data_IF_309381393890
#
_entry.id   IF_309381393890
#
_cell.length_a   1.000
_cell.length_b   1.000
_cell.length_c   1.000
_cell.angle_alpha   90.00
_cell.angle_beta   90.00
_cell.angle_gamma   90.00
#
_symmetry.space_group_name_H-M   'P 1'
#
loop_
_entity.id
_entity.type
_entity.pdbx_description
1 polymer ?
#
# COMPACT_ATOMS: atom_id res chain seq x y z
N UNK A 1 18.55 -10.21 -34.09
CA UNK A 1 17.78 -9.11 -33.77
C UNK A 1 15.96 -9.02 -33.97
N UNK A 2 15.65 -9.91 -35.18
CA UNK A 2 14.35 -9.85 -35.25
C UNK A 2 13.66 -10.68 -34.62
N UNK A 3 14.13 -11.93 -33.73
CA UNK A 3 13.32 -12.53 -32.89
C UNK A 3 13.47 -11.54 -31.22
N UNK A 4 14.16 -10.57 -30.96
CA UNK A 4 13.87 -9.96 -30.35
C UNK A 4 12.66 -9.21 -30.43
N UNK A 5 12.16 -8.68 -31.46
CA UNK A 5 11.53 -7.56 -31.74
C UNK A 5 10.26 -8.53 -31.75
N UNK A 6 10.19 -9.79 -32.24
CA UNK A 6 8.89 -10.55 -32.67
C UNK A 6 8.49 -10.94 -31.13
N UNK A 7 9.41 -11.48 -30.21
CA UNK A 7 8.94 -11.50 -28.73
C UNK A 7 8.71 -10.21 -27.61
N UNK A 8 9.04 -9.23 -28.11
CA UNK A 8 8.62 -7.83 -27.33
C UNK A 8 7.01 -7.52 -28.19
N UNK A 9 6.90 -7.63 -28.66
CA UNK A 9 5.67 -7.37 -30.07
C UNK A 9 4.40 -8.39 -29.45
N UNK A 10 5.29 -9.32 -29.02
CA UNK A 10 3.84 -10.38 -28.82
C UNK A 10 3.08 -9.88 -27.33
N UNK A 11 1.78 -10.10 -27.43
CA UNK A 11 1.28 -9.59 -26.35
C UNK A 11 0.76 -10.85 -25.12
N UNK A 12 0.95 -10.13 -23.21
CA UNK A 12 0.51 -10.47 -22.16
C UNK A 12 -0.28 -10.01 -21.70
N UNK A 13 -1.41 -10.52 -21.59
CA UNK A 13 -2.81 -10.35 -20.52
C UNK A 13 -3.09 -8.97 -21.52
N UNK A 14 -3.35 -9.07 -22.96
CA UNK A 14 -3.84 -7.93 -23.98
C UNK A 14 -2.99 -6.98 -23.57
N UNK A 15 -1.65 -6.55 -23.39
CA UNK A 15 -0.86 -5.43 -23.64
C UNK A 15 0.58 -6.17 -24.17
N UNK A 16 0.91 -5.21 -25.22
CA UNK A 16 2.35 -5.75 -25.92
C UNK A 16 3.67 -5.39 -24.58
N UNK A 17 4.39 -6.95 -24.92
CA UNK A 17 5.47 -6.86 -23.86
C UNK A 17 6.14 -6.14 -24.02
N UNK A 18 6.60 -5.18 -24.57
CA UNK A 18 7.33 -4.15 -24.38
C UNK A 18 6.69 -2.88 -23.06
N UNK A 19 5.50 -2.67 -22.86
CA UNK A 19 5.16 -1.92 -21.94
C UNK A 19 5.02 -2.70 -20.56
N UNK A 20 5.27 -4.00 -20.51
CA UNK A 20 5.88 -4.89 -19.45
C UNK A 20 6.87 -4.86 -18.87
N UNK A 21 8.23 -4.77 -20.14
CA UNK A 21 9.39 -4.57 -19.91
C UNK A 21 9.98 -3.23 -19.51
N UNK A 22 9.58 -2.14 -19.98
CA UNK A 22 9.56 -0.72 -19.20
C UNK A 22 9.26 -0.71 -18.17
N UNK A 23 8.00 -0.90 -18.04
CA UNK A 23 7.48 -0.68 -16.23
C UNK A 23 8.51 -1.45 -15.45
N UNK A 24 8.97 -3.04 -15.92
CA UNK A 24 10.08 -3.75 -15.08
C UNK A 24 11.19 -3.22 -14.74
N UNK A 25 11.48 -2.54 -15.93
CA UNK A 25 13.16 -1.96 -16.12
C UNK A 25 12.78 -0.78 -14.93
N UNK A 26 11.78 -0.06 -15.22
CA UNK A 26 11.79 1.26 -14.18
C UNK A 26 11.44 0.82 -12.61
N UNK A 27 10.77 -0.48 -12.65
CA UNK A 27 10.18 -0.81 -11.29
C UNK A 27 12.11 -1.52 -10.56
N UNK A 28 12.73 -2.19 -11.24
CA UNK A 28 13.90 -2.67 -10.86
C UNK A 28 15.04 -1.57 -10.49
N UNK A 29 14.99 -0.73 -11.41
CA UNK A 29 15.82 0.57 -11.30
C UNK A 29 15.25 1.17 -9.99
N UNK A 30 14.06 1.65 -9.80
CA UNK A 30 13.96 2.11 -8.72
C UNK A 30 14.44 1.32 -7.39
N UNK A 31 13.94 -0.17 -7.48
CA UNK A 31 14.52 -0.75 -6.22
C UNK A 31 15.95 -0.93 -6.03
N UNK A 32 16.41 -0.91 -7.09
CA UNK A 32 18.41 -1.09 -7.13
C UNK A 32 18.60 0.68 -6.97
N UNK A 33 17.96 1.49 -6.94
CA UNK A 33 18.25 3.28 -6.82
C UNK A 33 18.05 2.54 -5.11
N UNK A 34 17.35 2.49 -4.36
CA UNK A 34 16.55 2.35 -3.43
C UNK A 34 17.64 1.55 -2.29
N UNK A 35 17.71 0.67 -2.92
CA UNK A 35 19.03 -0.18 -1.72
C UNK A 35 20.61 -0.16 -1.86
N UNK A 36 20.70 0.63 -3.15
CA UNK A 36 22.19 1.04 -3.61
C UNK A 36 23.09 2.04 -3.21
N UNK A 37 21.72 3.28 -3.08
CA UNK A 37 22.56 4.44 -2.88
C UNK A 37 21.28 5.04 -1.48
N UNK A 38 20.26 5.02 -1.70
CA UNK A 38 19.57 5.42 -0.38
C UNK A 38 20.16 4.66 1.19
N UNK A 39 20.87 3.78 0.55
CA UNK A 39 20.63 2.80 2.36
C UNK A 39 21.93 2.28 2.43
N UNK A 40 23.21 2.84 1.77
CA UNK A 40 24.42 2.62 2.09
C UNK A 40 24.84 3.00 3.77
N UNK A 41 24.82 4.10 4.10
CA UNK A 41 24.98 4.47 5.57
C UNK A 41 23.90 3.98 6.61
N UNK A 42 23.77 3.43 7.43
CA UNK A 42 22.87 3.69 8.62
C UNK A 42 22.77 4.86 9.32
N UNK A 43 21.65 5.32 8.88
CA UNK A 43 21.10 6.55 8.95
C UNK A 43 19.56 6.72 9.82
N UNK A 44 19.06 7.21 10.59
CA UNK A 44 17.55 7.84 10.75
C UNK A 44 16.97 8.44 9.74
N UNK A 45 15.67 8.41 8.61
CA UNK A 45 15.45 9.04 7.80
C UNK A 45 14.75 10.14 8.40
N UNK A 46 14.89 11.48 7.86
CA UNK A 46 14.42 12.07 8.41
C UNK A 46 13.27 12.66 7.64
N UNK A 47 11.69 13.37 8.00
CA UNK A 47 10.70 13.63 7.74
C UNK A 47 10.42 14.59 6.35
N UNK A 48 11.87 15.35 6.39
CA UNK A 48 12.32 15.73 4.91
C UNK A 48 12.99 15.32 4.41
N UNK A 49 13.67 14.61 4.59
CA UNK A 49 14.81 13.32 3.28
C UNK A 49 13.37 12.61 3.13
N UNK A 50 12.27 12.07 3.51
CA UNK A 50 11.21 10.94 2.76
C UNK A 50 10.86 11.86 2.54
N UNK A 51 10.04 13.12 2.68
CA UNK A 51 9.33 13.80 1.75
C UNK A 51 9.59 14.41 0.09
N UNK A 52 11.37 14.56 0.51
CA UNK A 52 11.68 13.99 -1.00
C UNK A 52 11.65 13.59 -2.14
N UNK A 53 12.27 12.03 -1.10
CA UNK A 53 12.34 10.93 -1.59
C UNK A 53 10.70 9.96 -2.31
N UNK A 54 10.02 10.43 -1.78
CA UNK A 54 8.12 10.45 -2.08
C UNK A 54 7.90 11.50 -2.96
N UNK A 55 8.83 12.55 -3.13
CA UNK A 55 8.21 13.17 -4.15
C UNK A 55 8.87 12.97 -5.77
N UNK A 56 9.51 12.41 -5.17
CA UNK A 56 10.75 11.65 -6.40
C UNK A 56 9.86 10.54 -7.02
N UNK A 57 9.65 9.44 -6.23
CA UNK A 57 8.61 8.44 -6.61
C UNK A 57 7.23 9.12 -7.08
N UNK A 58 6.92 10.04 -7.06
CA UNK A 58 5.56 10.54 -7.58
C UNK A 58 5.71 11.36 -8.75
N UNK A 59 6.83 11.85 -8.68
CA UNK A 59 7.39 12.29 -10.25
C UNK A 59 7.49 11.41 -11.10
N UNK A 60 8.33 10.18 -11.00
CA UNK A 60 8.19 9.02 -11.68
C UNK A 60 6.83 8.60 -11.77
N UNK A 61 6.37 8.02 -11.27
CA UNK A 61 4.84 7.47 -11.42
C UNK A 61 3.83 8.66 -12.35
N UNK A 62 3.97 10.02 -12.09
CA UNK A 62 3.08 10.40 -13.01
C UNK A 62 4.31 10.67 -14.82
N UNK A 63 5.29 10.39 -14.27
CA UNK A 63 5.82 10.62 -15.63
C UNK A 63 5.80 9.67 -16.86
N UNK A 64 5.74 8.36 -15.82
CA UNK A 64 5.35 6.81 -16.53
C UNK A 64 3.56 6.99 -16.90
N UNK A 65 2.47 7.70 -16.08
CA UNK A 65 1.76 7.91 -16.58
C UNK A 65 1.17 8.80 -17.86
N UNK A 66 2.24 9.70 -17.38
CA UNK A 66 2.17 10.45 -19.32
C UNK A 66 2.92 9.41 -20.31
N UNK A 67 3.89 8.93 -20.14
CA UNK A 67 4.19 7.94 -21.44
C UNK A 67 3.15 6.83 -21.85
N UNK A 68 2.28 6.19 -20.97
CA UNK A 68 0.79 5.78 -20.65
C UNK A 68 0.08 6.58 -21.82
N UNK A 69 -0.32 7.80 -21.57
CA UNK A 69 -1.18 8.27 -22.13
C UNK A 69 -0.93 8.67 -23.56
N UNK A 70 0.50 9.14 -23.78
CA UNK A 70 1.31 9.59 -25.05
C UNK A 70 0.92 8.10 -25.89
N UNK A 71 1.38 7.09 -25.67
CA UNK A 71 0.90 5.46 -26.12
C UNK A 71 -0.12 5.17 -26.39
N UNK A 72 -1.06 5.03 -25.65
CA UNK A 72 -2.59 4.38 -25.24
C UNK A 72 -3.40 5.63 -25.57
N UNK A 73 -3.00 6.50 -25.48
CA UNK A 73 -4.39 7.62 -25.17
C UNK A 73 -4.97 8.28 -24.42
N UNK A 74 -5.54 9.09 -24.19
CA UNK A 74 -6.15 10.03 -23.26
C UNK A 74 -6.85 9.10 -22.08
N UNK A 75 -7.30 8.09 -22.59
CA UNK A 75 -8.61 7.41 -21.91
C UNK A 75 -7.36 6.48 -20.95
N UNK A 76 -6.48 6.06 -21.35
CA UNK A 76 -5.68 4.66 -20.66
C UNK A 76 -5.08 5.28 -19.55
N UNK A 77 -4.51 7.45 -20.11
CA UNK A 77 -3.65 7.82 -19.31
C UNK A 77 -4.85 8.90 -18.24
N UNK A 78 -5.79 8.92 -18.11
CA UNK A 78 -6.56 9.17 -17.08
C UNK A 78 -7.13 7.72 -16.21
N UNK A 79 -7.50 6.32 -16.59
CA UNK A 79 -7.33 5.62 -15.63
C UNK A 79 -6.27 5.49 -14.91
N UNK A 80 -4.97 5.33 -15.79
CA UNK A 80 -4.13 5.06 -14.91
C UNK A 80 -3.38 6.12 -14.09
N UNK A 81 -3.69 7.66 -13.85
CA UNK A 81 -3.87 8.66 -12.97
C UNK A 81 -4.98 8.30 -11.69
N UNK A 82 -6.33 7.91 -12.51
CA UNK A 82 -7.21 7.79 -11.15
C UNK A 82 -6.51 6.02 -10.44
N UNK A 83 -6.67 5.46 -10.85
CA UNK A 83 -6.07 4.15 -10.13
C UNK A 83 -4.85 4.33 -9.23
N UNK A 84 -3.79 5.15 -9.81
CA UNK A 84 -2.84 5.66 -8.77
C UNK A 84 -3.18 6.39 -7.72
N UNK A 85 -4.02 7.31 -7.51
CA UNK A 85 -4.03 8.16 -6.88
C UNK A 85 -5.17 7.59 -5.60
N UNK A 86 -6.26 6.58 -5.85
CA UNK A 86 -6.86 6.01 -5.39
C UNK A 86 -6.00 4.96 -4.41
N UNK A 87 -5.30 4.34 -5.33
CA UNK A 87 -4.37 3.33 -4.73
C UNK A 87 -3.44 3.85 -3.41
N UNK A 88 -2.70 4.99 -4.08
CA UNK A 88 -2.03 5.86 -2.88
C UNK A 88 -2.81 6.34 -1.66
N UNK A 89 -4.45 6.91 -1.87
CA UNK A 89 -5.14 7.20 -1.06
C UNK A 89 -5.51 6.09 0.27
N UNK A 90 -5.79 5.08 -0.49
CA UNK A 90 -5.70 3.95 0.08
C UNK A 90 -4.95 3.49 1.29
N UNK A 91 -3.84 3.27 0.49
CA UNK A 91 -2.21 3.04 1.10
C UNK A 91 -2.32 3.89 2.36
N UNK A 92 -2.27 4.92 2.19
CA UNK A 92 -2.10 5.88 3.26
C UNK A 92 -2.33 5.75 4.71
N UNK A 93 -4.33 5.20 4.80
CA UNK A 93 -4.55 4.43 5.86
C UNK A 93 -3.88 3.55 6.55
N UNK A 94 -3.20 2.20 5.48
CA UNK A 94 -2.61 1.44 5.62
C UNK A 94 -1.14 1.75 6.76
N UNK A 95 -0.94 3.04 6.59
CA UNK A 95 0.40 3.45 7.18
C UNK A 95 0.02 3.46 9.00
N UNK A 96 -1.01 3.87 9.01
CA UNK A 96 -1.57 4.06 10.04
C UNK A 96 -1.38 2.52 11.56
N UNK A 97 -1.90 1.31 10.60
CA UNK A 97 -1.50 0.29 11.31
C UNK A 97 -0.01 -0.27 11.28
N UNK A 98 0.83 -0.20 10.16
CA UNK A 98 1.96 -0.37 9.82
C UNK A 98 2.94 0.06 11.06
N UNK A 99 2.55 1.70 11.48
CA UNK A 99 3.00 2.50 12.54
C UNK A 99 2.84 1.73 14.31
N UNK A 100 1.32 1.32 13.96
CA UNK A 100 0.93 0.53 15.21
C UNK A 100 1.32 -0.73 15.32
N UNK A 101 1.86 -1.36 14.40
CA UNK A 101 2.48 -2.90 14.22
C UNK A 101 3.98 -2.20 15.08
N UNK A 102 4.95 -1.27 14.11
CA UNK A 102 5.90 -1.10 14.85
C UNK A 102 6.35 -0.75 16.30
N UNK A 103 5.43 0.33 16.38
CA UNK A 103 4.99 0.66 18.17
C UNK A 103 4.75 -0.57 18.56
N UNK A 104 4.00 -1.02 18.57
CA UNK A 104 3.87 -2.24 19.20
C UNK A 104 4.83 -3.63 20.17
N UNK A 105 5.51 -3.24 18.80
CA UNK A 105 6.40 -4.19 18.77
C UNK A 105 8.03 -3.74 19.21
N UNK A 106 7.99 -2.46 19.27
CA UNK A 106 9.38 -1.79 19.71
C UNK A 106 10.42 -1.50 18.93
N UNK A 107 9.89 -1.30 17.33
CA UNK A 107 10.84 -1.58 16.51
C UNK A 107 11.59 -0.30 16.53
N UNK A 108 12.92 0.46 16.80
CA UNK A 108 13.51 1.50 16.65
C UNK A 108 13.26 1.69 14.91
N UNK A 109 13.47 2.78 14.91
CA UNK A 109 12.90 3.74 13.48
C UNK A 109 14.40 3.08 12.61
N UNK A 110 15.86 2.86 12.79
CA UNK A 110 16.58 2.35 12.53
C UNK A 110 16.22 1.59 11.67
N UNK A 111 15.45 0.28 12.21
CA UNK A 111 15.10 -1.33 11.20
C UNK A 111 13.95 -1.65 10.52
N UNK A 112 12.81 -0.09 10.76
CA UNK A 112 11.44 -0.17 9.84
C UNK A 112 11.93 -0.11 8.51
N UNK A 113 12.70 0.62 7.83
CA UNK A 113 13.11 0.96 6.46
C UNK A 113 13.40 -0.74 6.40
N UNK A 114 14.13 -1.63 6.39
CA UNK A 114 14.82 -3.24 6.40
C UNK A 114 13.51 -3.97 6.17
N UNK A 115 12.50 -3.66 7.09
CA UNK A 115 11.07 -4.30 7.30
C UNK A 115 10.28 -3.69 5.96
N UNK A 116 10.01 -2.94 5.62
CA UNK A 116 9.11 -1.66 4.44
C UNK A 116 9.76 -2.16 3.54
N UNK A 117 11.23 -2.33 3.48
CA UNK A 117 11.72 -2.69 2.27
C UNK A 117 11.35 -4.31 1.74
N UNK A 118 11.79 -5.35 2.62
CA UNK A 118 11.14 -6.52 2.44
C UNK A 118 9.39 -7.08 1.96
N UNK A 119 8.94 -5.76 2.82
CA UNK A 119 7.95 -5.44 2.41
C UNK A 119 6.84 -5.35 1.12
N UNK A 120 7.69 -4.17 0.59
CA UNK A 120 7.08 -4.16 -0.80
C UNK A 120 7.46 -4.78 -2.00
N UNK A 121 8.79 -5.73 -1.62
CA UNK A 121 8.84 -7.43 -2.57
C UNK A 121 7.75 -7.90 -1.89
N UNK A 122 7.21 -8.45 -1.03
CA UNK A 122 6.41 -9.12 -1.18
C UNK A 122 5.11 -8.69 -1.35
N UNK A 123 4.61 -7.28 -1.23
CA UNK A 123 3.74 -6.69 -1.92
C UNK A 123 3.57 -6.94 -2.94
N UNK A 124 4.39 -6.48 -4.34
CA UNK A 124 4.45 -6.41 -5.12
C UNK A 124 4.14 -7.65 -6.09
N UNK A 125 4.37 -8.77 -5.23
CA UNK A 125 4.07 -10.47 -5.17
C UNK A 125 2.75 -11.11 -5.36
N UNK A 126 2.62 -10.76 -4.48
CA UNK A 126 0.60 -10.93 -3.85
C UNK A 126 -0.03 -9.56 -4.28
N UNK A 127 0.21 -8.47 -4.58
CA UNK A 127 -0.72 -7.94 -5.70
C UNK A 127 -0.92 -8.71 -7.32
N UNK A 128 0.49 -8.89 -7.78
CA UNK A 128 1.17 -9.65 -9.02
C UNK A 128 -0.20 -10.87 -9.02
N UNK A 129 -0.10 -11.45 -8.01
CA UNK A 129 -0.97 -12.78 -7.98
C UNK A 129 -2.47 -12.25 -7.42
N UNK A 130 -3.06 -11.16 -6.60
CA UNK A 130 -4.49 -10.92 -6.59
C UNK A 130 -4.88 -10.23 -7.70
N UNK A 131 -4.02 -9.11 -8.66
CA UNK A 131 -4.59 -8.30 -9.71
C UNK A 131 -5.02 -9.77 -10.92
N UNK A 132 -3.98 -10.28 -11.24
CA UNK A 132 -4.02 -11.82 -11.67
C UNK A 132 -4.96 -12.68 -11.54
N UNK A 133 -5.70 -12.93 -10.44
CA UNK A 133 -7.04 -13.52 -10.06
C UNK A 133 -7.84 -12.97 -10.06
N UNK A 134 -7.92 -11.48 -9.96
CA UNK A 134 -9.21 -10.45 -10.14
C UNK A 134 -9.09 -10.22 -11.38
N UNK A 135 -8.27 -10.35 -12.55
CA UNK A 135 -8.35 -9.79 -13.93
C UNK A 135 -9.40 -11.30 -14.65
N UNK A 136 -8.86 -12.36 -13.79
CA UNK A 136 -9.35 -13.79 -14.59
C UNK A 136 -10.63 -13.52 -14.23
N UNK A 137 -10.97 -13.23 -12.95
CA UNK A 137 -12.60 -13.51 -12.33
C UNK A 137 -13.49 -12.63 -12.95
N UNK A 138 -12.85 -11.20 -13.00
CA UNK A 138 -13.69 -10.03 -14.05
C UNK A 138 -13.68 -10.71 -15.55
N UNK A 139 -12.95 -11.05 -15.89
CA UNK A 139 -13.08 -11.62 -17.09
C UNK A 139 -14.02 -12.94 -17.85
N UNK A 140 -14.24 -13.76 -16.92
CA UNK A 140 -14.84 -14.52 -16.86
C UNK A 140 -16.02 -14.67 -16.37
N UNK A 141 -16.41 -13.56 -15.22
CA UNK A 141 -17.46 -13.60 -14.49
C UNK A 141 -18.18 -12.20 -14.67
N UNK A 142 -18.99 -11.17 -16.11
CA UNK A 142 -19.12 -10.18 -15.31
C UNK A 142 -19.66 -9.66 -14.17
N UNK A 143 -20.41 -10.96 -13.69
CA UNK A 143 -21.39 -10.12 -12.31
C UNK A 143 -20.23 -9.77 -11.15
N UNK A 144 -19.01 -10.09 -11.26
CA UNK A 144 -18.26 -9.66 -10.34
C UNK A 144 -18.29 -8.55 -9.85
N UNK A 145 -17.83 -7.76 -11.21
CA UNK A 145 -17.69 -6.72 -10.96
C UNK A 145 -19.21 -5.65 -9.96
N UNK A 146 -19.91 -6.17 -10.00
CA UNK A 146 -21.17 -5.88 -9.53
C UNK A 146 -21.23 -6.17 -7.92
N UNK A 147 -20.69 -7.68 -7.53
CA UNK A 147 -20.01 -8.00 -6.45
C UNK A 147 -18.44 -6.65 -5.69
N UNK A 148 -17.89 -6.42 -6.23
CA UNK A 148 -17.16 -6.07 -5.94
C UNK A 148 -17.62 -4.31 -5.75
N UNK A 149 -18.78 -3.77 -6.76
CA UNK A 149 -19.10 -2.82 -6.19
C UNK A 149 -19.68 -2.81 -5.12
N UNK A 150 -20.93 -3.59 -4.93
CA UNK A 150 -21.60 -3.95 -3.52
C UNK A 150 -20.66 -3.78 -2.37
N UNK A 151 -19.49 -4.89 -2.19
CA UNK A 151 -18.39 -4.56 -1.27
C UNK A 151 -17.84 -3.50 -1.17
N UNK A 152 -17.54 -2.35 -2.21
CA UNK A 152 -16.37 -1.28 -1.25
C UNK A 152 -17.78 -0.32 -1.12
N UNK A 153 -18.94 -0.67 -1.53
CA UNK A 153 -20.10 0.87 -0.73
C UNK A 153 -20.42 -0.07 0.84
N UNK A 154 -20.13 -1.34 1.14
CA UNK A 154 -20.09 -1.55 2.32
C UNK A 154 -19.09 -1.93 3.05
N UNK A 155 -17.32 -1.80 2.66
CA UNK A 155 -16.16 -1.11 3.49
C UNK A 155 -16.69 0.46 2.96
N UNK A 156 -16.77 1.25 2.21
CA UNK A 156 -16.84 2.62 2.36
C UNK A 156 -18.02 3.25 3.69
N UNK A 157 -19.63 2.42 4.02
CA UNK A 157 -20.10 2.88 4.96
C UNK A 157 -19.37 2.06 6.16
N UNK A 158 -18.86 0.88 6.12
CA UNK A 158 -18.00 0.51 7.60
C UNK A 158 -16.90 1.45 8.02
N UNK A 159 -16.44 2.40 7.41
CA UNK A 159 -15.40 3.01 7.52
C UNK A 159 -15.71 4.22 8.31
N UNK A 160 -16.88 4.49 7.93
CA UNK A 160 -17.50 5.62 8.79
C UNK A 160 -18.12 5.69 10.14
N UNK A 161 -18.02 4.32 10.54
CA UNK A 161 -18.39 3.61 11.99
C UNK A 161 -17.21 3.41 12.82
N UNK A 162 -16.30 3.25 12.28
CA UNK A 162 -15.31 2.86 13.06
C UNK A 162 -13.60 3.94 12.85
N UNK A 163 -14.23 5.15 13.20
CA UNK A 163 -13.10 6.26 13.43
C UNK A 163 -11.81 6.40 14.64
N UNK A 164 -12.46 5.62 15.49
CA UNK A 164 -11.59 5.85 16.85
C UNK A 164 -10.91 4.66 17.43
N UNK A 165 -10.89 3.00 16.71
CA UNK A 165 -10.31 1.87 17.16
C UNK A 165 -8.86 2.03 16.96
N UNK A 166 -7.93 1.84 17.93
CA UNK A 166 -6.67 1.79 17.96
C UNK A 166 -6.55 0.16 17.60
N UNK A 167 -6.09 -0.53 16.41
CA UNK A 167 -5.98 -2.02 16.70
C UNK A 167 -5.19 -2.56 17.57
N UNK A 168 -6.06 -3.44 18.08
CA UNK A 168 -5.27 -4.61 19.60
C UNK A 168 -4.42 -5.33 18.47
N UNK A 169 -3.21 -5.04 18.53
CA UNK A 169 -2.62 -6.09 18.13
C UNK A 169 -2.41 -7.51 19.00
N UNK A 170 -2.30 -7.37 20.33
CA UNK A 170 -2.56 -8.61 21.43
C UNK A 170 -2.92 -9.71 20.51
N UNK A 171 -4.80 -8.77 20.70
CA UNK A 171 -6.26 -9.51 20.64
C UNK A 171 -5.55 -10.16 18.57
N UNK A 172 -4.83 -9.96 17.81
CA UNK A 172 -5.00 -9.78 16.77
C UNK A 172 -4.72 -11.59 16.04
N UNK A 173 -5.38 -12.08 15.73
CA UNK A 173 -5.69 -13.55 15.26
C UNK A 173 -4.13 -14.10 14.39
N UNK A 174 -3.36 -12.96 13.82
CA UNK A 174 -2.14 -13.41 12.98
C UNK A 174 -1.20 -13.56 14.03
N UNK A 175 -0.70 -12.35 15.06
CA UNK A 175 -0.06 -12.33 16.00
C UNK A 175 -0.09 -13.62 17.03
N UNK A 176 -1.56 -13.91 17.50
CA UNK A 176 -1.68 -14.99 18.44
C UNK A 176 -1.16 -16.21 17.42
N UNK A 177 -1.37 -16.56 16.10
CA UNK A 177 -1.17 -17.92 15.43
C UNK A 177 -0.03 -18.04 15.88
N UNK A 178 1.69 -16.74 15.07
CA UNK A 178 3.03 -16.42 14.68
C UNK A 178 2.94 -17.03 16.21
N UNK A 179 2.66 -16.15 17.35
CA UNK A 179 3.06 -17.09 18.89
C UNK A 179 2.97 -18.30 19.27
N UNK A 180 1.69 -18.91 18.94
CA UNK A 180 1.55 -20.29 18.35
C UNK A 180 1.95 -21.52 18.03
N UNK A 181 2.93 -21.01 16.89
CA UNK A 181 3.52 -21.93 16.01
C UNK A 181 4.76 -21.80 15.85
N UNK A 182 5.55 -20.55 16.37
CA UNK A 182 7.05 -20.21 15.99
C UNK A 182 7.73 -19.93 17.47
N UNK A 183 9.18 -19.92 17.60
CA UNK A 183 9.35 -19.61 18.93
C UNK A 183 9.58 -18.48 18.31
N UNK A 184 9.61 -17.10 19.51
CA UNK A 184 9.91 -15.61 19.21
C UNK A 184 10.86 -15.14 19.98
N UNK A 185 11.74 -14.60 19.48
CA UNK A 185 12.45 -14.25 20.84
C UNK A 185 11.93 -12.72 21.15
N UNK A 186 12.08 -11.85 22.55
CA UNK A 186 11.91 -10.68 22.84
C UNK A 186 12.61 -9.58 22.68
N UNK A 187 13.93 -10.19 22.24
CA UNK A 187 14.51 -8.74 21.85
C UNK A 187 15.27 -9.24 20.71
N UNK A 188 15.60 -7.73 20.44
CA UNK A 188 16.20 -7.53 18.62
C UNK A 188 17.29 -8.29 18.87
N UNK A 189 17.64 -8.73 17.39
CA UNK A 189 19.06 -9.20 17.12
C UNK A 189 19.64 -8.16 16.34
N UNK A 190 20.09 -7.28 16.28
CA UNK A 190 20.28 -6.23 15.24
C UNK A 190 19.47 -6.43 14.03
N UNK A 191 20.04 -6.78 12.46
CA UNK A 191 19.41 -6.39 11.98
C UNK A 191 18.46 -7.87 11.24
N UNK A 192 18.77 -9.12 11.88
CA UNK A 192 18.36 -10.38 11.34
C UNK A 192 16.79 -10.66 12.24
N UNK A 193 16.14 -11.16 10.65
CA UNK A 193 14.61 -11.84 10.84
C UNK A 193 14.76 -12.68 11.57
N UNK A 194 16.01 -13.62 12.08
CA UNK A 194 16.11 -14.94 12.32
C UNK A 194 17.04 -15.19 12.91
N UNK A 195 17.04 -16.18 14.06
CA UNK A 195 18.05 -16.38 15.04
C UNK A 195 17.99 -17.83 15.06
N UNK A 196 19.34 -18.67 15.18
CA UNK A 196 19.31 -19.75 16.33
C UNK A 196 19.64 -19.68 18.08
N UNK A 197 18.69 -20.12 18.50
CA UNK A 197 18.73 -20.75 19.89
C UNK A 197 18.76 -21.86 20.50
N UNK A 198 19.02 -21.61 21.62
CA UNK A 198 18.58 -23.47 22.25
C UNK A 198 17.49 -23.19 22.73
N UNK A 199 16.31 -24.20 22.60
CA UNK A 199 15.22 -24.42 22.75
C UNK A 199 15.42 -24.67 24.50
N UNK A 200 14.76 -23.94 25.25
CA UNK A 200 14.34 -24.02 26.75
C UNK A 200 14.30 -25.16 27.32
N UNK A 201 13.69 -26.22 26.78
CA UNK A 201 12.93 -27.56 26.97
C UNK A 201 14.05 -28.52 26.36
N UNK A 202 14.26 -28.59 25.12
CA UNK A 202 15.50 -29.58 24.53
C UNK A 202 17.07 -28.94 24.59
N UNK A 203 17.43 -28.29 25.02
CA UNK A 203 18.51 -27.81 24.51
C UNK A 203 19.24 -28.14 22.89
N UNK A 204 18.41 -28.44 22.10
CA UNK A 204 18.49 -28.22 20.68
C UNK A 204 18.49 -26.62 20.05
N UNK A 205 19.25 -26.31 19.26
CA UNK A 205 19.27 -25.03 18.28
C UNK A 205 18.70 -25.52 17.50
N UNK A 206 17.28 -24.10 17.82
CA UNK A 206 16.17 -24.42 16.86
C UNK A 206 16.47 -22.56 16.28
N UNK A 207 15.44 -22.46 15.07
CA UNK A 207 15.37 -21.20 14.68
C UNK A 207 14.23 -20.20 15.18
N UNK A 208 14.44 -19.39 15.76
CA UNK A 208 13.59 -18.47 16.67
C UNK A 208 13.25 -16.99 15.15
N UNK A 209 11.78 -16.36 15.54
CA UNK A 209 11.97 -15.26 15.11
C UNK A 209 11.90 -14.32 15.42
N UNK A 210 13.05 -12.91 14.99
CA UNK A 210 13.05 -12.15 15.41
C UNK A 210 11.58 -10.89 15.79
N UNK A 211 11.60 -9.43 16.63
CA UNK A 211 10.34 -8.87 16.27
C UNK A 211 10.19 -8.45 14.69
N UNK A 212 11.48 -8.35 14.06
CA UNK A 212 11.77 -7.64 12.72
C UNK A 212 10.79 -9.45 11.96
N UNK A 213 11.12 -10.27 11.75
CA UNK A 213 10.16 -11.68 11.22
C UNK A 213 8.71 -11.27 11.21
N UNK A 214 8.14 -10.84 12.79
CA UNK A 214 6.88 -10.74 13.16
C UNK A 214 6.52 -9.44 12.52
N UNK A 215 6.94 -8.45 12.77
CA UNK A 215 6.54 -7.06 11.93
C UNK A 215 6.78 -7.13 10.77
N UNK A 216 7.40 -8.07 9.63
CA UNK A 216 7.55 -8.09 8.59
C UNK A 216 6.02 -8.87 7.76
N UNK A 217 5.97 -10.17 8.52
CA UNK A 217 4.69 -11.34 8.68
C UNK A 217 3.75 -10.27 8.55
N UNK A 218 3.63 -10.04 9.84
CA UNK A 218 2.16 -8.71 10.15
C UNK A 218 2.00 -7.94 8.91
N UNK A 219 3.00 -6.84 8.79
CA UNK A 219 3.25 -5.84 7.77
C UNK A 219 2.24 -6.26 6.48
N UNK A 220 3.08 -7.43 6.08
CA UNK A 220 2.65 -8.25 4.43
C UNK A 220 1.00 -8.97 4.42
N UNK A 221 0.46 -9.30 5.82
CA UNK A 221 -0.84 -9.86 5.79
C UNK A 221 -1.84 -8.62 6.48
N UNK A 222 -1.55 -7.40 6.68
CA UNK A 222 -1.92 -5.95 6.69
C UNK A 222 -2.53 -5.44 5.35
N UNK A 223 -1.25 -5.68 4.33
CA UNK A 223 -1.30 -5.07 3.10
C UNK A 223 -2.11 -6.15 2.24
N UNK A 224 -2.16 -7.53 2.79
CA UNK A 224 -2.81 -8.52 1.57
C UNK A 224 -4.12 -8.36 2.21
N UNK A 225 -4.38 -8.18 3.31
CA UNK A 225 -5.63 -7.80 3.98
C UNK A 225 -6.81 -6.67 3.44
N UNK A 226 -6.25 -5.43 3.21
CA UNK A 226 -6.00 -4.15 2.46
C UNK A 226 -6.07 -3.90 0.74
N UNK A 227 -5.31 -4.98 0.29
CA UNK A 227 -5.37 -5.43 -1.00
C UNK A 227 -6.69 -5.68 -1.45
N UNK A 228 -7.20 -6.41 -0.87
CA UNK A 228 -9.24 -6.90 -0.79
C UNK A 228 -9.73 -6.08 -1.11
N UNK A 229 -9.50 -4.77 -0.11
CA UNK A 229 -10.34 -3.83 -0.86
C UNK A 229 -9.89 -2.60 -1.63
N UNK A 230 -8.55 -2.75 -1.72
CA UNK A 230 -8.16 -1.43 -3.10
C UNK A 230 -7.79 -2.29 -4.60
N UNK A 231 -7.64 -3.62 -4.63
CA UNK A 231 -8.11 -4.07 -6.05
C UNK A 231 -9.31 -3.68 -6.60
N UNK A 232 -10.29 -4.21 -6.07
CA UNK A 232 -11.78 -3.97 -6.73
C UNK A 232 -11.68 -2.92 -6.83
N UNK A 233 -11.71 -1.56 -5.93
CA UNK A 233 -11.99 -0.09 -6.47
C UNK A 233 -10.69 0.27 -7.60
N UNK A 234 -10.30 -0.24 -7.63
CA UNK A 234 -9.28 -0.36 -9.31
C UNK A 234 -9.66 -0.91 -10.43
N UNK A 235 -10.14 -2.42 -10.61
CA UNK A 235 -10.62 -2.61 -11.35
C UNK A 235 -12.09 -1.81 -11.67
N UNK A 236 -12.76 -0.93 -10.60
CA UNK A 236 -13.54 0.08 -10.70
C UNK A 236 -13.26 1.39 -11.84
N UNK A 237 -12.32 1.41 -11.86
CA UNK A 237 -12.08 2.35 -12.49
C UNK A 237 -11.37 1.85 -14.51
N UNK A 238 -11.05 0.80 -14.44
CA UNK A 238 -10.65 0.16 -15.62
C UNK A 238 -10.52 -1.55 -15.42
N UNK A 239 -10.69 -2.05 -16.50
CA UNK A 239 -10.71 -3.35 -16.32
C UNK A 239 -9.29 -3.96 -17.21
N UNK A 240 -8.41 -2.91 -17.89
CA UNK A 240 -6.85 -3.31 -18.30
C UNK A 240 -6.03 -3.08 -16.97
N UNK A 241 -5.90 -4.82 -17.21
CA UNK A 241 -4.80 -5.11 -16.26
C UNK A 241 -3.73 -4.75 -16.02
N UNK A 242 -2.52 -4.53 -17.32
CA UNK A 242 -1.48 -3.53 -17.38
C UNK A 242 -1.90 -2.27 -16.32
N UNK A 243 -2.82 -1.47 -16.63
CA UNK A 243 -3.05 -0.12 -15.96
C UNK A 243 -3.55 -0.17 -14.82
N UNK A 244 -4.35 -1.37 -13.86
CA UNK A 244 -4.75 -1.58 -12.60
C UNK A 244 -3.24 -2.15 -12.19
N UNK A 245 -2.47 -3.15 -12.90
CA UNK A 245 -1.09 -3.45 -12.03
C UNK A 245 -0.03 -2.61 -11.67
N UNK A 246 0.48 -1.42 -12.87
CA UNK A 246 1.18 -0.80 -12.78
C UNK A 246 0.80 0.50 -12.28
N UNK A 247 0.06 1.37 -12.08
CA UNK A 247 -1.20 2.48 -11.00
C UNK A 247 -0.62 1.63 -9.46
N UNK A 248 -0.56 0.43 -9.41
CA UNK A 248 -0.97 0.15 -8.23
C UNK A 248 0.37 -0.08 -7.41
N UNK A 249 1.70 -0.57 -8.24
CA UNK A 249 2.69 -0.74 -7.66
C UNK A 249 3.34 0.00 -7.76
N UNK A 250 3.37 1.43 -8.46
CA UNK A 250 3.92 2.71 -8.48
C UNK A 250 3.03 3.61 -7.61
N UNK A 251 1.99 2.87 -7.03
CA UNK A 251 1.43 3.47 -5.50
C UNK A 251 2.29 3.22 -4.22
N UNK A 252 2.37 1.93 -4.50
CA UNK A 252 2.83 1.15 -3.38
C UNK A 252 4.80 1.39 -3.00
N UNK A 253 5.01 1.45 -4.47
CA UNK A 253 6.86 1.94 -4.40
C UNK A 253 6.76 3.42 -3.28
N UNK A 254 5.93 4.14 -3.41
CA UNK A 254 5.47 5.95 -3.06
C UNK A 254 6.03 5.53 -1.30
N UNK A 255 4.75 4.62 -0.91
CA UNK A 255 4.69 4.46 0.34
C UNK A 255 5.57 4.12 1.13
N UNK A 256 7.21 3.44 1.00
CA UNK A 256 7.85 3.72 1.96
C UNK A 256 8.66 4.99 2.47
N UNK A 257 8.53 5.43 1.76
CA UNK A 257 9.22 7.01 1.33
C UNK A 257 8.11 8.18 2.44
N UNK A 258 7.09 7.74 2.02
CA UNK A 258 5.81 8.32 2.77
C UNK A 258 5.92 7.79 4.41
N UNK A 259 6.04 6.87 4.43
CA UNK A 259 6.06 6.42 5.84
C UNK A 259 6.43 6.69 6.92
N UNK A 260 8.06 7.55 7.13
CA UNK A 260 8.54 7.94 7.76
C UNK A 260 8.04 9.23 7.77
N UNK A 261 7.27 10.11 6.54
CA UNK A 261 7.06 11.36 7.26
C UNK A 261 6.08 11.28 8.01
N UNK A 262 4.87 10.42 7.09
CA UNK A 262 3.70 10.31 8.00
C UNK A 262 3.27 9.95 9.24
N UNK A 263 4.62 9.29 9.59
CA UNK A 263 4.78 8.16 10.67
C UNK A 263 5.08 9.82 12.06
N UNK A 264 5.66 10.92 11.82
CA UNK A 264 5.80 12.29 12.34
C UNK A 264 4.63 13.09 12.95
N UNK A 265 3.41 12.75 11.47
CA UNK A 265 2.41 13.65 11.59
C UNK A 265 0.87 12.97 11.30
N UNK A 266 1.15 11.63 12.07
CA UNK A 266 -0.28 11.01 11.57
C UNK A 266 -1.56 11.27 12.12
N UNK A 267 -1.44 12.01 13.49
CA UNK A 267 -2.82 12.74 14.13
C UNK A 267 -3.37 13.52 12.94
N UNK A 268 -2.12 14.48 12.10
CA UNK A 268 -2.40 15.93 11.13
C UNK A 268 -3.85 15.04 9.80
N UNK A 269 -4.02 13.74 9.71
CA UNK A 269 -4.29 12.78 8.66
C UNK A 269 -5.35 12.04 8.89
N UNK A 270 -5.71 11.76 10.32
CA UNK A 270 -6.83 11.45 11.01
C UNK A 270 -8.67 11.33 10.21
N UNK A 271 -8.57 12.67 9.39
CA UNK A 271 -9.86 12.38 8.40
C UNK A 271 -10.04 12.62 7.50
N UNK A 272 -8.61 12.39 7.00
CA UNK A 272 -8.65 11.32 5.56
C UNK A 272 -9.26 10.20 5.42
N UNK A 273 -9.83 9.74 6.47
CA UNK A 273 -10.60 8.16 6.35
C UNK A 273 -11.37 8.49 5.74
N UNK A 274 -12.47 9.42 6.30
CA UNK A 274 -13.75 10.21 5.63
C UNK A 274 -13.91 10.09 4.07
N UNK A 275 -12.74 10.64 3.62
CA UNK A 275 -12.90 11.06 2.05
C UNK A 275 -12.51 10.06 1.57
N UNK A 276 -12.21 9.01 1.60
CA UNK A 276 -11.71 7.54 1.35
C UNK A 276 -12.95 6.79 1.38
N UNK A 277 -13.59 6.71 2.94
CA UNK A 277 -14.96 6.30 2.40
C UNK A 277 -15.92 6.89 1.65
N UNK A 278 -16.27 8.17 1.50
CA UNK A 278 -17.16 8.48 0.29
C UNK A 278 -16.62 7.93 -0.98
N UNK A 279 -15.20 8.13 -1.16
CA UNK A 279 -14.80 8.13 -2.59
C UNK A 279 -15.12 6.20 -3.08
N UNK A 280 -15.18 5.13 -2.12
CA UNK A 280 -15.47 3.94 -2.15
C UNK A 280 -16.50 4.07 -2.14
N UNK A 281 -17.59 4.52 -1.29
CA UNK A 281 -18.95 4.84 -1.61
C UNK A 281 -19.46 5.05 -3.03
N UNK A 282 -18.69 6.13 -3.70
CA UNK A 282 -18.80 7.10 -5.28
C UNK A 282 -18.48 5.29 -6.05
N UNK A 283 -16.97 5.17 -5.89
CA UNK A 283 -16.70 4.01 -6.80
C UNK A 283 -17.48 2.98 -6.80
N UNK A 284 -18.03 2.28 -6.11
CA UNK A 284 -18.92 1.01 -5.34
C UNK A 284 -20.38 1.43 -6.86
N UNK A 285 -20.99 2.89 -5.81
CA UNK A 285 -22.01 3.12 -6.85
C UNK A 285 -21.79 2.96 -8.67
N UNK A 286 -20.99 3.59 -8.70
CA UNK A 286 -20.55 3.92 -9.89
C UNK A 286 -20.43 2.33 -11.28
N UNK A 287 -19.93 1.82 -10.25
CA UNK A 287 -20.22 0.14 -10.68
C UNK A 287 -21.68 -0.15 -10.95
N UNK A 288 -22.58 0.08 -10.45
CA UNK A 288 -23.79 -0.26 -10.60
C UNK A 288 -24.43 0.40 -11.56
N UNK A 289 -24.08 1.36 -11.73
CA UNK A 289 -24.93 2.50 -12.91
C UNK A 289 -24.59 2.28 -14.64
N UNK A 290 -23.03 1.25 -14.27
CA UNK A 290 -22.82 1.05 -15.83
C UNK A 290 -23.81 -0.51 -16.71
N UNK A 291 -24.19 -1.63 -15.72
CA UNK A 291 -25.29 -2.00 -16.55
C UNK A 291 -26.49 -1.12 -16.52
N UNK A 292 -26.93 -0.21 -16.31
CA UNK A 292 -28.55 0.89 -16.54
C UNK A 292 -27.67 1.39 -17.51
N UNK A 293 -26.51 1.85 -18.38
CA UNK A 293 -26.06 1.99 -19.19
C UNK A 293 -26.01 3.96 -19.16
N UNK A 294 -25.37 3.86 -17.76
CA UNK A 294 -25.00 4.85 -17.10
C UNK A 294 -23.25 5.00 -17.36
N UNK A 295 -22.49 5.75 -18.75
CA UNK A 295 -21.30 5.57 -18.07
C UNK A 295 -20.66 7.42 -17.93
N UNK A 296 -19.92 7.16 -16.38
CA UNK A 296 -19.50 8.36 -16.26
C UNK A 296 -17.98 8.29 -16.92
N UNK A 297 -17.98 9.60 -17.41
CA UNK A 297 -16.56 10.21 -17.73
C UNK A 297 -15.62 10.17 -16.81
N UNK A 298 -14.32 9.21 -16.84
CA UNK A 298 -13.17 9.26 -16.53
C UNK A 298 -12.36 10.21 -16.47
N UNK A 299 -12.49 11.42 -17.12
CA UNK A 299 -12.33 13.02 -16.69
C UNK A 299 -12.75 13.21 -14.85
N UNK A 300 -14.36 13.31 -15.53
CA UNK A 300 -14.98 13.64 -14.15
C UNK A 300 -14.76 12.91 -13.11
N UNK A 301 -14.89 11.54 -13.15
CA UNK A 301 -14.02 10.19 -11.85
C UNK A 301 -12.87 11.19 -11.34
N UNK A 302 -12.23 11.41 -12.24
CA UNK A 302 -10.86 11.38 -11.51
C UNK A 302 -11.03 13.07 -11.01
N UNK A 303 -11.79 14.47 -11.31
CA UNK A 303 -11.88 15.52 -11.19
C UNK A 303 -12.73 15.51 -9.76
N UNK A 304 -13.53 14.86 -9.19
CA UNK A 304 -14.04 14.42 -8.40
C UNK A 304 -13.39 13.70 -7.38
N UNK A 305 -12.78 12.56 -7.60
CA UNK A 305 -11.52 11.94 -6.78
C UNK A 305 -10.59 12.80 -5.80
N UNK A 306 -10.24 13.92 -6.91
CA UNK A 306 -8.99 14.99 -6.35
C UNK A 306 -9.64 15.86 -5.75
N UNK A 307 -10.85 16.36 -5.86
CA UNK A 307 -11.55 17.14 -5.11
C UNK A 307 -12.15 16.43 -3.84
N UNK A 308 -12.53 15.37 -3.69
CA UNK A 308 -12.76 14.98 -2.40
C UNK A 308 -11.28 14.66 -1.44
N UNK A 309 -10.21 14.03 -2.08
CA UNK A 309 -9.17 14.30 -1.46
C UNK A 309 -8.55 15.54 -0.81
N UNK A 310 -8.53 16.26 -1.81
CA UNK A 310 -7.79 17.52 -1.19
C UNK A 310 -8.54 18.11 -0.35
N UNK A 311 -10.17 18.03 -0.43
CA UNK A 311 -10.95 18.40 0.80
C UNK A 311 -10.63 18.32 2.22
N UNK A 312 -10.41 16.93 1.98
CA UNK A 312 -10.37 15.80 2.97
C UNK A 312 -9.04 16.07 3.79
N UNK A 313 -7.53 16.18 3.21
CA UNK A 313 -6.60 16.87 3.34
C UNK A 313 -6.69 18.14 4.15
N UNK A 314 -7.32 19.25 3.18
CA UNK A 314 -7.48 20.88 3.96
C UNK A 314 -8.40 20.65 4.96
N UNK A 315 -9.36 19.90 5.19
CA UNK A 315 -9.95 19.62 6.37
C UNK A 315 -9.08 18.91 7.33
N UNK A 316 -8.94 18.18 7.41
CA UNK A 316 -7.85 17.07 8.44
C UNK A 316 -6.70 18.19 8.76
N UNK A 317 -5.77 18.42 7.70
CA UNK A 317 -4.75 20.24 8.24
C UNK A 317 -5.18 21.35 9.13
N UNK A 318 -6.56 21.56 8.81
CA UNK A 318 -7.19 22.88 9.10
C UNK A 318 -7.68 22.35 11.07
N UNK A 319 -8.31 21.29 11.04
CA UNK A 319 -9.07 21.14 12.29
C UNK A 319 -8.19 20.35 13.32
N UNK A 320 -6.79 19.80 13.03
CA UNK A 320 -5.57 19.37 13.59
C UNK A 320 -4.82 20.27 14.10
N UNK A 321 -4.77 21.46 13.44
CA UNK A 321 -3.45 22.74 13.18
C UNK A 321 -3.67 22.93 14.16
N UNK A 322 -4.47 22.93 16.08
CA UNK A 322 -4.15 23.27 17.11
C UNK A 322 -4.09 21.91 17.84
N UNK A 323 -3.71 20.83 17.72
CA UNK A 323 -3.40 19.27 18.43
C UNK A 323 -1.88 19.20 18.36
N UNK A 324 -1.90 18.82 19.67
CA UNK A 324 -0.21 18.67 19.69
C UNK A 324 0.15 17.78 18.82
N UNK A 325 1.10 17.57 18.08
CA UNK A 325 1.92 16.47 17.63
C UNK A 325 2.28 15.31 18.54
N UNK A 326 1.27 14.78 18.67
CA UNK A 326 1.85 13.21 19.10
C UNK A 326 2.42 12.15 18.15
N UNK A 327 3.86 12.41 18.05
CA UNK A 327 4.63 11.03 17.36
C UNK A 327 4.68 9.90 18.33
N UNK A 328 4.65 8.95 17.36
CA UNK A 328 4.22 7.59 17.79
C UNK A 328 5.42 6.99 18.77
N UNK A 329 6.62 8.02 18.82
CA UNK A 329 7.44 7.76 20.53
C UNK A 329 6.70 8.22 21.67
N UNK A 330 5.76 9.38 21.63
CA UNK A 330 5.39 9.74 22.42
C UNK A 330 4.01 8.78 22.83
N UNK A 331 2.88 7.88 22.37
CA UNK A 331 2.45 6.94 22.39
C UNK A 331 3.05 5.33 22.71
N UNK A 332 4.33 5.42 22.36
CA UNK A 332 4.97 4.19 23.07
C UNK A 332 5.68 4.66 24.95
N UNK A 333 6.17 5.83 25.28
CA UNK A 333 6.10 6.02 26.23
C UNK A 333 4.56 6.39 27.49
N UNK A 334 3.94 6.46 26.63
CA UNK A 334 2.64 6.68 27.46
C UNK A 334 1.91 4.91 27.55
N UNK A 335 2.22 3.95 27.28
CA UNK A 335 1.93 2.68 27.59
C UNK A 335 3.25 2.04 28.45
N UNK A 336 4.57 2.51 28.39
CA UNK A 336 5.44 2.15 29.16
C UNK A 336 5.42 2.65 30.69
N UNK A 337 4.38 3.44 31.14
CA UNK A 337 4.11 4.46 32.16
C UNK A 337 2.86 4.19 32.74
N UNK A 338 1.58 3.66 32.18
CA UNK A 338 0.47 2.91 32.55
C UNK A 338 0.81 1.29 33.11
N UNK A 339 2.00 0.57 33.03
CA UNK A 339 2.26 -0.82 33.58
C UNK A 339 2.96 -0.54 34.64
#
# INVERSE_FOLDING_TARGET
MDSLIVALSGEFLGTPVYFWAAFIIVVVGLLVFDLGILHRDEHEIEAKESLLLYGFYVVIALAFGGWVWWQRGAESGLEFYTGYLIEQSLAMDNMFVIATIFGFLGIPRLYQHRVLFWGILGVIAFRAVLIGLGAALVHEFNWILSLFGAFLVFTGFKMFGHQDETPDIEQNAIFKFLRRRFNITRELHGRNFTVKQPHPKTGKMVIWLTPLAVALIMVETVDLIFAVDSVPAVFAVTQDTFIVYTSNIFAVLGLRALYFALAAAMNRFRYLQVSLAIILVLIGIKIFLVPLGVHINTLLSLVVTLTILASGVLYSLYKTRNEPDMSVENLAKQQHTES
#
